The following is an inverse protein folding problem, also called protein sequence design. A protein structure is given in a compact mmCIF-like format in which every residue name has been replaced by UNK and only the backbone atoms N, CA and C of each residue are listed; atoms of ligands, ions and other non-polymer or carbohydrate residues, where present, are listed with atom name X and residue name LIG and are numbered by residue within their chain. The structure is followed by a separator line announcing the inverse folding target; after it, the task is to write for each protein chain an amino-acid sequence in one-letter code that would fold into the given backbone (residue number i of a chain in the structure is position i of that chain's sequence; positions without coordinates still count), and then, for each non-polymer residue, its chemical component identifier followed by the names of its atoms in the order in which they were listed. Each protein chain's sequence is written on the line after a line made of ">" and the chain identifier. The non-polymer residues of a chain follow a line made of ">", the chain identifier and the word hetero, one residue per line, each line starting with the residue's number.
data_IF_820754237543
#
_entry.id   IF_820754237543
#
_cell.length_a   1.000
_cell.length_b   1.000
_cell.length_c   1.000
_cell.angle_alpha   90.00
_cell.angle_beta   90.00
_cell.angle_gamma   90.00
#
_symmetry.space_group_name_H-M   'P 1'
#
loop_
_entity.id
_entity.type
_entity.pdbx_description
1 polymer ?
#
# COMPACT_ATOMS: atom_id res chain seq x y z
N UNK A 1 2.76 34.04 34.34
CA UNK A 1 2.99 33.25 32.93
C UNK A 1 4.23 32.52 32.38
N UNK A 2 4.58 31.48 32.95
CA UNK A 2 5.61 30.73 32.39
C UNK A 2 5.85 30.28 30.90
N UNK A 3 6.22 31.18 30.12
CA UNK A 3 6.47 30.59 28.73
C UNK A 3 7.47 29.75 28.64
N UNK A 4 7.28 28.17 28.42
CA UNK A 4 8.28 27.44 27.69
C UNK A 4 8.85 27.93 26.65
N UNK A 5 10.36 28.18 26.33
CA UNK A 5 11.09 29.11 25.18
C UNK A 5 11.61 27.69 25.07
N UNK A 6 10.67 26.69 24.40
CA UNK A 6 11.33 26.09 23.28
C UNK A 6 12.72 26.40 23.01
N UNK A 7 13.78 25.27 22.73
CA UNK A 7 14.91 25.83 22.10
C UNK A 7 14.72 25.88 20.81
N UNK A 8 15.55 26.64 19.81
CA UNK A 8 15.53 26.68 18.92
C UNK A 8 16.42 25.47 17.91
N UNK A 9 17.44 24.71 18.93
CA UNK A 9 17.99 23.26 18.27
C UNK A 9 16.93 22.09 18.41
N UNK A 10 15.88 22.09 18.94
CA UNK A 10 14.83 21.67 19.10
C UNK A 10 14.01 21.47 18.11
N UNK A 11 13.28 22.63 17.72
CA UNK A 11 12.61 23.45 16.25
C UNK A 11 13.32 22.61 15.17
N UNK A 12 14.71 22.82 15.01
CA UNK A 12 15.84 22.62 13.87
C UNK A 12 15.43 21.05 13.26
N UNK A 13 16.29 20.17 14.56
CA UNK A 13 16.10 18.58 14.73
C UNK A 13 14.68 17.94 14.43
N UNK A 14 13.77 19.04 14.78
CA UNK A 14 12.44 18.36 14.50
C UNK A 14 12.01 18.68 13.31
N UNK A 15 12.19 19.39 12.24
CA UNK A 15 11.97 19.70 10.95
C UNK A 15 13.06 18.97 10.17
N UNK A 16 14.20 18.88 10.68
CA UNK A 16 15.02 17.74 9.78
C UNK A 16 14.83 16.52 9.97
N UNK A 17 13.93 15.81 10.70
CA UNK A 17 13.14 14.59 10.86
C UNK A 17 12.56 14.60 10.51
N UNK A 18 11.59 15.24 10.39
CA UNK A 18 10.36 15.24 9.19
C UNK A 18 10.19 15.50 7.79
N UNK A 19 11.34 15.85 7.39
CA UNK A 19 11.32 16.30 5.92
C UNK A 19 11.90 15.03 5.44
N UNK A 20 12.89 14.39 6.15
CA UNK A 20 13.43 12.66 6.37
C UNK A 20 12.41 11.98 5.98
N UNK A 21 11.88 12.00 7.24
CA UNK A 21 9.78 10.94 6.86
C UNK A 21 9.22 11.04 5.55
N UNK A 22 8.89 12.43 5.00
CA UNK A 22 8.66 13.03 4.24
C UNK A 22 9.31 12.45 2.60
N UNK A 23 10.19 12.73 3.02
CA UNK A 23 11.23 12.30 1.62
C UNK A 23 11.13 10.72 1.26
N UNK A 24 11.15 9.87 2.51
CA UNK A 24 10.88 8.56 2.58
C UNK A 24 9.67 7.76 1.48
N UNK A 25 8.82 8.47 2.60
CA UNK A 25 7.37 8.52 2.27
C UNK A 25 6.65 8.66 0.88
N UNK A 26 7.31 9.72 -0.17
CA UNK A 26 6.78 10.10 -1.23
C UNK A 26 7.59 9.36 -1.94
N UNK A 27 9.12 8.79 -1.49
CA UNK A 27 9.65 7.33 -2.51
C UNK A 27 9.39 6.40 -2.20
N UNK A 28 8.33 6.13 -1.13
CA UNK A 28 7.73 4.83 -1.39
C UNK A 28 6.03 4.90 -2.07
N UNK A 29 5.81 5.72 -1.63
CA UNK A 29 4.64 6.12 -2.47
C UNK A 29 4.52 6.15 -3.99
N UNK A 30 5.78 6.72 -4.52
CA UNK A 30 5.71 7.07 -5.99
C UNK A 30 6.51 5.38 -6.05
N UNK A 31 7.04 4.60 -5.43
CA UNK A 31 7.00 2.83 -6.20
C UNK A 31 6.13 2.03 -5.54
N UNK A 32 5.25 2.32 -5.25
CA UNK A 32 3.99 1.85 -4.87
C UNK A 32 2.70 2.28 -5.75
N UNK A 33 2.62 2.88 -5.91
CA UNK A 33 1.48 3.89 -6.73
C UNK A 33 1.59 3.80 -8.47
N UNK A 34 3.10 3.67 -8.80
CA UNK A 34 3.45 3.97 -10.10
C UNK A 34 4.38 2.39 -10.42
N UNK A 35 4.47 1.78 -9.55
CA UNK A 35 5.15 0.34 -9.91
C UNK A 35 4.29 -0.53 -10.56
N UNK A 36 4.51 -1.61 -11.02
CA UNK A 36 3.75 -2.51 -11.89
C UNK A 36 2.91 -2.91 -11.09
N UNK A 37 1.35 -3.33 -11.27
CA UNK A 37 0.58 -3.59 -10.62
C UNK A 37 0.73 -5.38 -10.77
N UNK A 38 0.57 -5.99 -9.58
CA UNK A 38 0.07 -7.41 -9.58
C UNK A 38 -0.69 -8.23 -9.48
N UNK A 39 -1.55 -8.13 -10.60
CA UNK A 39 -2.99 -8.53 -10.86
C UNK A 39 -3.43 -10.42 -11.04
N UNK A 40 -2.29 -11.26 -11.07
CA UNK A 40 -2.27 -12.05 -10.41
C UNK A 40 -3.10 -13.06 -9.11
N UNK A 41 -4.48 -12.70 -9.02
CA UNK A 41 -5.12 -13.28 -8.04
C UNK A 41 -6.20 -14.50 -8.29
N UNK A 42 -6.63 -14.83 -7.45
CA UNK A 42 -7.43 -16.21 -7.61
C UNK A 42 -6.51 -17.05 -9.19
N UNK A 43 -5.93 -17.71 -8.57
CA UNK A 43 -5.10 -18.14 -9.96
C UNK A 43 -5.02 -19.78 -9.55
N UNK A 44 -5.78 -20.15 -8.67
CA UNK A 44 -6.34 -21.43 -8.59
C UNK A 44 -7.07 -22.35 -9.61
N UNK A 45 -6.68 -23.52 -10.17
CA UNK A 45 -7.37 -23.87 -11.51
C UNK A 45 -8.66 -24.19 -11.25
N UNK A 46 -9.52 -24.02 -11.73
CA UNK A 46 -10.95 -24.21 -11.89
C UNK A 46 -11.50 -24.45 -13.45
N UNK A 47 -12.97 -24.69 -13.68
CA UNK A 47 -13.69 -24.72 -14.82
C UNK A 47 -15.15 -23.51 -14.40
N UNK A 48 -15.01 -23.16 -15.16
CA UNK A 48 -16.06 -22.24 -15.29
C UNK A 48 -17.69 -23.13 -16.01
N UNK A 49 -18.49 -23.20 -15.15
CA UNK A 49 -20.07 -24.38 -15.36
C UNK A 49 -21.28 -23.53 -15.56
N UNK A 50 -21.36 -22.17 -14.84
CA UNK A 50 -22.42 -21.47 -15.57
C UNK A 50 -21.99 -20.07 -15.68
N UNK A 51 -22.58 -19.14 -16.66
CA UNK A 51 -21.93 -17.85 -16.52
C UNK A 51 -23.85 -17.25 -17.04
N UNK A 52 -23.89 -16.28 -16.16
CA UNK A 52 -24.37 -15.48 -16.56
C UNK A 52 -24.35 -13.71 -16.02
N UNK A 53 -24.43 -12.92 -17.11
CA UNK A 53 -24.50 -11.52 -17.17
C UNK A 53 -22.73 -11.31 -16.49
N UNK A 54 -22.18 -10.39 -15.21
CA UNK A 54 -21.38 -10.56 -14.62
C UNK A 54 -20.95 -11.70 -13.90
N UNK A 55 -21.69 -12.61 -13.58
CA UNK A 55 -21.50 -13.63 -12.34
C UNK A 55 -21.24 -15.30 -13.27
N UNK A 56 -20.35 -15.87 -12.87
CA UNK A 56 -19.70 -16.82 -13.15
C UNK A 56 -19.55 -18.35 -11.80
N UNK A 57 -19.76 -19.48 -11.90
CA UNK A 57 -20.04 -20.56 -10.83
C UNK A 57 -18.69 -21.00 -11.21
N UNK A 58 -17.44 -21.27 -10.18
CA UNK A 58 -16.68 -22.03 -10.48
C UNK A 58 -16.23 -22.94 -9.86
N UNK A 59 -16.24 -24.02 -10.53
CA UNK A 59 -15.90 -25.18 -9.76
C UNK A 59 -14.64 -25.69 -9.44
N UNK A 60 -13.49 -25.63 -8.49
CA UNK A 60 -12.42 -25.88 -8.43
C UNK A 60 -12.40 -27.62 -8.16
N UNK A 61 -11.08 -28.37 -8.45
CA UNK A 61 -10.86 -29.54 -8.69
C UNK A 61 -9.77 -29.80 -7.07
N UNK A 62 -10.54 -30.87 -6.36
CA UNK A 62 -9.46 -31.21 -5.74
C UNK A 62 -8.35 -31.45 -6.40
N UNK A 63 -6.71 -31.49 -5.55
CA UNK A 63 -5.87 -32.29 -6.13
C UNK A 63 -5.91 -33.82 -6.01
N UNK A 64 -5.52 -34.06 -6.81
CA UNK A 64 -5.39 -35.61 -7.17
C UNK A 64 -4.48 -36.11 -6.45
#
# INVERSE_FOLDING_TARGET
>A
MDQQKISLDLILANIAAEAEKAQDTATKASEVLLGPLETAMATTPYDVVYEEDRVKLKHYRTPG
#
